data_IF_337123789230
#
_entry.id   IF_337123789230
#
_cell.length_a   1.000
_cell.length_b   1.000
_cell.length_c   1.000
_cell.angle_alpha   90.00
_cell.angle_beta   90.00
_cell.angle_gamma   90.00
#
_symmetry.space_group_name_H-M   'P 1'
#
loop_
_entity.id
_entity.type
_entity.pdbx_description
1 polymer ?
#
# COMPACT_ATOMS: atom_id res chain seq x y z
N UNK A 1 -14.39 -32.38 5.56
CA UNK A 1 -14.83 -30.88 5.49
C UNK A 1 -13.96 -30.10 5.36
N UNK A 2 -13.63 -29.14 4.78
CA UNK A 2 -12.85 -28.80 4.46
C UNK A 2 -12.12 -27.57 5.49
N UNK A 3 -11.55 -27.01 6.33
CA UNK A 3 -11.04 -25.82 6.74
C UNK A 3 -10.70 -24.71 6.20
N UNK A 4 -11.09 -23.58 7.46
CA UNK A 4 -10.68 -22.58 6.12
C UNK A 4 -12.33 -21.96 5.17
N UNK A 5 -13.29 -22.17 5.51
CA UNK A 5 -14.38 -22.11 4.90
C UNK A 5 -13.90 -20.55 4.16
N UNK A 6 -15.16 -20.56 2.95
CA UNK A 6 -14.76 -18.96 2.53
C UNK A 6 -13.48 -18.34 2.04
N UNK A 7 -12.18 -19.08 2.13
CA UNK A 7 -11.15 -19.16 0.90
C UNK A 7 -10.92 -19.15 -0.24
N UNK A 8 -11.23 -18.03 -0.63
CA UNK A 8 -11.11 -17.96 -2.29
C UNK A 8 -9.51 -18.53 -2.87
N UNK A 9 -10.08 -19.97 -3.83
CA UNK A 9 -8.71 -20.44 -4.47
C UNK A 9 -9.71 -19.85 -6.09
N UNK A 10 -8.78 -19.69 -6.91
CA UNK A 10 -9.41 -19.62 -8.32
C UNK A 10 -8.20 -20.38 -9.29
N UNK A 11 -8.14 -21.60 -10.09
CA UNK A 11 -7.30 -21.92 -10.69
C UNK A 11 -7.48 -21.51 -11.86
N UNK A 12 -6.33 -21.45 -12.97
CA UNK A 12 -6.53 -21.15 -14.74
C UNK A 12 -5.76 -22.67 -15.23
N UNK A 13 -6.28 -23.36 -15.55
CA UNK A 13 -5.59 -24.43 -16.26
C UNK A 13 -5.21 -24.62 -17.74
N UNK A 14 -4.77 -24.87 -18.43
CA UNK A 14 -4.73 -25.61 -20.13
C UNK A 14 -5.35 -26.99 -20.19
N UNK A 15 -6.42 -26.94 -21.49
CA UNK A 15 -6.75 -28.25 -22.08
C UNK A 15 -5.48 -28.65 -22.37
N UNK A 16 -5.45 -30.34 -22.31
CA UNK A 16 -4.44 -31.56 -22.71
C UNK A 16 -5.52 -32.32 -23.90
N UNK A 17 -4.85 -33.05 -24.44
CA UNK A 17 -5.03 -34.02 -25.36
C UNK A 17 -6.08 -35.21 -25.08
N UNK A 18 -6.16 -35.38 -23.57
CA UNK A 18 -6.74 -35.89 -22.36
C UNK A 18 -8.04 -35.13 -21.74
N UNK A 19 -9.12 -35.73 -21.50
CA UNK A 19 -10.37 -34.61 -21.12
C UNK A 19 -10.03 -34.42 -19.33
N UNK A 20 -8.89 -35.49 -18.83
CA UNK A 20 -8.58 -35.38 -17.55
C UNK A 20 -7.56 -35.06 -17.24
N UNK A 21 -6.94 -34.71 -18.41
CA UNK A 21 -5.84 -34.38 -18.04
C UNK A 21 -5.40 -32.68 -18.07
N UNK A 22 -5.04 -31.65 -16.92
CA UNK A 22 -4.91 -30.16 -17.27
C UNK A 22 -3.50 -29.91 -16.92
N UNK A 23 -3.00 -28.47 -18.02
CA UNK A 23 -1.66 -28.41 -17.64
C UNK A 23 -2.08 -26.87 -16.38
N UNK A 24 -1.15 -26.97 -15.61
CA UNK A 24 -1.21 -26.01 -14.27
C UNK A 24 -0.78 -24.50 -15.35
N UNK A 25 -1.43 -23.43 -15.55
CA UNK A 25 -1.18 -22.59 -15.45
C UNK A 25 -1.42 -20.92 -14.35
N UNK A 26 -2.49 -20.53 -14.60
CA UNK A 26 -2.11 -19.42 -12.74
C UNK A 26 -2.98 -20.35 -11.67
N UNK A 27 -2.94 -19.59 -10.59
CA UNK A 27 -3.37 -19.65 -9.33
C UNK A 27 -3.58 -18.67 -8.59
N UNK A 28 -4.68 -18.32 -7.92
CA UNK A 28 -5.45 -17.02 -7.19
C UNK A 28 -5.50 -17.78 -5.90
N UNK A 29 -5.08 -17.26 -4.81
CA UNK A 29 -5.60 -17.15 -3.24
C UNK A 29 -5.79 -15.84 -2.39
N UNK A 30 -6.64 -16.01 -1.59
CA UNK A 30 -6.94 -14.92 -0.96
C UNK A 30 -7.46 -15.62 0.63
N UNK A 31 -7.53 -15.80 1.46
CA UNK A 31 -8.17 -16.49 2.72
C UNK A 31 -9.05 -15.62 3.41
N UNK A 32 -9.84 -16.68 3.88
CA UNK A 32 -11.50 -15.71 4.30
C UNK A 32 -10.86 -14.18 5.24
N UNK A 33 -9.99 -14.87 6.09
CA UNK A 33 -9.67 -14.05 7.16
C UNK A 33 -9.37 -12.29 6.71
N UNK A 34 -8.23 -12.94 5.75
CA UNK A 34 -7.60 -11.45 4.95
C UNK A 34 -8.82 -10.81 4.31
N UNK A 35 -9.69 -11.44 3.59
CA UNK A 35 -10.85 -10.63 3.08
C UNK A 35 -11.89 -10.14 3.85
N UNK A 36 -11.94 -10.48 4.37
CA UNK A 36 -13.38 -9.81 5.87
C UNK A 36 -12.30 -8.82 6.50
N UNK A 37 -11.36 -9.18 6.97
CA UNK A 37 -10.79 -8.06 7.82
C UNK A 37 -9.74 -6.98 6.61
N UNK A 38 -9.98 -6.96 5.60
CA UNK A 38 -9.89 -5.86 4.74
C UNK A 38 -10.93 -4.13 5.07
N UNK A 39 -12.01 -5.23 4.98
CA UNK A 39 -13.52 -3.86 5.79
C UNK A 39 -12.63 -2.85 6.82
N UNK A 40 -11.63 -3.32 7.03
CA UNK A 40 -11.19 -2.59 9.00
C UNK A 40 -9.95 -1.78 8.54
N UNK A 41 -9.63 -2.20 7.19
CA UNK A 41 -8.04 -1.73 6.82
C UNK A 41 -8.45 -0.35 6.02
N UNK A 42 -7.11 0.39 5.86
CA UNK A 42 -7.25 1.62 5.41
C UNK A 42 -7.77 1.20 3.48
N UNK A 43 -8.47 1.73 2.61
CA UNK A 43 -9.04 1.37 1.61
C UNK A 43 -7.84 1.90 0.27
N UNK A 44 -6.71 1.60 0.85
CA UNK A 44 -5.33 1.42 -0.13
C UNK A 44 -4.96 0.35 -0.40
N UNK A 45 -5.08 -0.42 -1.83
CA UNK A 45 -4.37 -1.70 -1.94
C UNK A 45 -3.37 -1.20 -2.83
N UNK A 46 -1.93 -1.67 -2.26
CA UNK A 46 -0.97 -1.76 -2.74
C UNK A 46 -0.63 -3.02 -3.84
N UNK A 47 -0.30 -2.91 -5.03
CA UNK A 47 0.30 -4.15 -5.77
C UNK A 47 1.40 -4.28 -6.21
N UNK A 48 2.29 -5.38 -6.54
CA UNK A 48 3.24 -5.40 -6.54
C UNK A 48 3.69 -6.90 -7.47
N UNK A 49 4.79 -7.16 -8.36
CA UNK A 49 5.15 -8.36 -9.05
C UNK A 49 6.80 -9.14 -8.75
N UNK A 50 6.83 -10.27 -8.75
CA UNK A 50 7.90 -10.88 -7.81
C UNK A 50 8.78 -11.43 -9.19
N UNK A 51 9.25 -11.76 -9.98
CA UNK A 51 10.13 -13.52 -10.20
C UNK A 51 10.34 -14.25 -9.63
N UNK A 52 9.87 -15.94 -9.80
CA UNK A 52 10.08 -17.00 -9.13
C UNK A 52 11.40 -17.54 -9.99
N UNK A 53 12.35 -18.31 -8.64
CA UNK A 53 13.56 -18.70 -9.53
C UNK A 53 14.04 -20.05 -9.83
N UNK A 54 12.42 -20.84 -9.40
CA UNK A 54 12.30 -22.34 -9.78
C UNK A 54 12.14 -22.68 -11.17
N UNK A 55 12.45 -24.28 -11.40
CA UNK A 55 12.58 -25.03 -12.39
C UNK A 55 11.30 -24.19 -13.43
N UNK A 56 10.29 -23.95 -13.53
CA UNK A 56 9.21 -23.79 -14.14
C UNK A 56 9.19 -22.37 -14.37
N UNK A 57 10.13 -20.88 -13.48
CA UNK A 57 10.47 -19.59 -13.73
C UNK A 57 9.12 -19.26 -13.32
N UNK A 58 8.06 -17.82 -14.08
CA UNK A 58 7.00 -17.49 -13.23
C UNK A 58 6.98 -16.48 -12.69
N UNK A 59 5.94 -15.77 -11.93
CA UNK A 59 5.58 -14.33 -11.60
C UNK A 59 4.81 -15.00 -9.89
N UNK A 60 5.34 -13.99 -9.00
CA UNK A 60 4.05 -14.05 -8.17
C UNK A 60 3.86 -12.78 -7.41
N UNK A 61 2.69 -12.81 -8.07
CA UNK A 61 1.71 -11.32 -8.31
C UNK A 61 1.23 -11.07 -6.47
N UNK A 62 1.36 -10.10 -5.93
CA UNK A 62 0.65 -9.33 -4.26
C UNK A 62 0.11 -8.61 -4.44
N UNK A 63 -1.39 -8.89 -3.97
CA UNK A 63 -2.25 -7.25 -2.92
C UNK A 63 -1.94 -7.33 -1.85
N UNK A 64 -1.51 -5.86 -1.27
CA UNK A 64 -1.56 -5.78 -0.08
C UNK A 64 -1.80 -4.23 0.43
N UNK A 65 -2.76 -4.34 1.75
CA UNK A 65 -3.53 -3.15 2.15
C UNK A 65 -2.44 -2.61 3.40
N UNK A 66 -2.97 -2.34 4.07
CA UNK A 66 -2.16 -1.00 5.34
C UNK A 66 -3.51 -1.08 6.50
N UNK A 67 -3.65 -1.46 7.65
CA UNK A 67 -4.25 -0.77 8.94
C UNK A 67 -4.05 0.69 9.06
N UNK A 68 -4.82 0.67 9.68
CA UNK A 68 -4.76 2.12 10.27
C UNK A 68 -3.48 2.49 10.88
N UNK A 69 -3.33 1.80 11.77
CA UNK A 69 -1.77 1.62 12.26
C UNK A 69 -0.46 1.75 11.69
N UNK A 70 -1.00 1.54 10.50
CA UNK A 70 0.53 1.95 9.36
C UNK A 70 1.28 0.73 9.04
N UNK A 71 0.70 -0.85 9.40
CA UNK A 71 1.25 -2.00 9.28
C UNK A 71 0.57 -2.61 7.85
N UNK A 72 1.64 -3.69 7.69
CA UNK A 72 1.45 -4.59 6.26
C UNK A 72 -0.06 -5.47 7.02
N UNK A 73 -0.91 -5.71 5.68
CA UNK A 73 -1.78 -6.13 5.54
C UNK A 73 -2.04 -7.42 4.71
N UNK A 74 -1.64 -8.49 4.53
CA UNK A 74 -1.53 -9.41 2.69
C UNK A 74 -3.07 -9.28 2.93
N UNK A 75 -3.42 -9.66 1.35
CA UNK A 75 -5.28 -9.54 0.77
C UNK A 75 -4.79 -11.05 0.07
N UNK A 76 -4.07 -10.73 -0.89
CA UNK A 76 -4.17 -12.15 -1.84
C UNK A 76 -3.30 -11.77 -2.28
N UNK A 77 -2.96 -13.30 -3.35
CA UNK A 77 -1.42 -13.90 -3.78
C UNK A 77 -1.94 -14.38 -5.19
N UNK A 78 -1.16 -14.15 -6.10
CA UNK A 78 -1.27 -15.23 -7.43
C UNK A 78 0.81 -15.60 -7.84
N UNK A 79 0.49 -17.43 -8.40
CA UNK A 79 1.28 -17.13 -9.48
C UNK A 79 0.82 -17.49 -10.67
N UNK A 80 1.81 -17.08 -11.54
CA UNK A 80 1.74 -16.69 -12.97
C UNK A 80 2.63 -17.05 -13.65
N UNK A 81 2.69 -17.31 -15.18
CA UNK A 81 3.25 -17.86 -15.93
C UNK A 81 4.76 -16.94 -16.30
N UNK A 82 3.87 -15.03 -16.65
CA UNK A 82 4.48 -14.20 -16.78
C UNK A 82 4.02 -12.61 -16.59
N UNK A 83 4.63 -11.61 -16.42
CA UNK A 83 4.14 -10.27 -16.08
C UNK A 83 3.96 -9.99 -16.89
N UNK A 84 2.62 -10.18 -17.23
CA UNK A 84 2.26 -9.25 -18.81
C UNK A 84 0.90 -9.02 -18.71
N UNK A 85 0.21 -8.23 -20.14
CA UNK A 85 -1.24 -8.15 -19.38
C UNK A 85 -2.14 -8.55 -19.44
N UNK A 86 -2.26 -10.28 -19.72
CA UNK A 86 -3.04 -11.55 -19.62
C UNK A 86 -2.97 -11.75 -17.85
N UNK A 87 -2.06 -12.11 -17.37
CA UNK A 87 -1.77 -12.05 -16.02
C UNK A 87 -2.16 -11.04 -15.17
N UNK A 88 -1.75 -9.63 -15.24
CA UNK A 88 -2.17 -8.77 -14.65
C UNK A 88 -3.41 -8.96 -14.26
N UNK A 89 -4.02 -8.77 -15.79
CA UNK A 89 -5.78 -8.52 -16.07
C UNK A 89 -6.45 -9.73 -15.18
N UNK A 90 -6.06 -10.70 -14.96
CA UNK A 90 -6.30 -11.76 -14.51
C UNK A 90 -6.16 -11.89 -12.74
N UNK A 91 -5.56 -11.64 -12.25
CA UNK A 91 -4.92 -11.12 -11.22
C UNK A 91 -5.93 -9.77 -10.71
N UNK A 92 -5.76 -9.06 -11.17
CA UNK A 92 -6.94 -7.53 -10.78
C UNK A 92 -8.49 -8.03 -11.12
N UNK A 93 -8.75 -8.41 -11.45
CA UNK A 93 -10.38 -9.11 -11.89
C UNK A 93 -10.37 -10.23 -10.57
N UNK A 94 -9.38 -11.04 -10.09
CA UNK A 94 -9.74 -11.44 -9.18
C UNK A 94 -9.65 -10.75 -8.10
N UNK A 95 -8.88 -9.75 -7.33
CA UNK A 95 -8.93 -9.04 -6.72
C UNK A 95 -10.14 -8.01 -6.56
N UNK A 96 -10.89 -7.64 -7.57
CA UNK A 96 -11.87 -6.94 -7.86
C UNK A 96 -12.59 -7.84 -7.49
N UNK A 97 -12.99 -8.82 -8.01
CA UNK A 97 -14.26 -9.58 -7.83
C UNK A 97 -14.64 -10.43 -6.55
N UNK A 98 -13.13 -10.97 -5.35
CA UNK A 98 -13.35 -11.04 -4.54
C UNK A 98 -13.02 -10.70 -2.76
N UNK A 99 -12.32 -9.98 -3.22
CA UNK A 99 -11.19 -8.85 -2.29
C UNK A 99 -11.48 -7.73 -1.92
N UNK A 100 -12.39 -7.30 -2.82
CA UNK A 100 -12.54 -5.24 -3.11
C UNK A 100 -14.69 -5.51 -2.53
N UNK A 101 -14.73 -5.08 -1.39
CA UNK A 101 -16.33 -4.94 -1.16
C UNK A 101 -16.86 -3.94 -2.29
N UNK A 102 -18.43 -4.22 -2.78
CA UNK A 102 -18.71 -3.85 -4.03
C UNK A 102 -18.85 -2.23 -4.06
N UNK A 103 -19.39 -1.74 -2.55
CA UNK A 103 -19.33 -0.87 -2.55
C UNK A 103 -19.04 -0.25 -1.87
N UNK A 104 -17.28 -0.28 -1.43
CA UNK A 104 -16.38 0.30 -1.59
C UNK A 104 -15.49 0.66 -2.63
N UNK A 105 -14.91 2.14 -2.01
CA UNK A 105 -14.12 3.17 -3.03
C UNK A 105 -13.21 2.52 -2.42
N UNK A 106 -11.72 2.29 -3.44
CA UNK A 106 -10.20 1.70 -2.69
C UNK A 106 -9.23 2.82 -3.61
N UNK A 107 -8.33 3.36 -2.91
CA UNK A 107 -7.00 3.20 -3.93
C UNK A 107 -6.08 2.32 -4.11
N UNK A 108 -5.65 2.28 -5.63
CA UNK A 108 -4.48 0.89 -5.77
C UNK A 108 -3.39 1.95 -6.19
N UNK A 109 -2.63 1.73 -5.98
CA UNK A 109 -0.87 1.97 -5.63
C UNK A 109 -0.30 1.23 -6.26
N UNK A 110 0.16 1.15 -7.48
CA UNK A 110 0.78 0.23 -8.47
C UNK A 110 2.38 0.75 -9.06
N UNK A 111 3.21 -0.09 -9.50
CA UNK A 111 4.14 0.47 -10.75
C UNK A 111 3.31 0.76 -12.11
N UNK A 112 3.74 1.26 -13.08
CA UNK A 112 3.41 1.90 -14.24
C UNK A 112 3.82 0.48 -15.72
N UNK A 113 3.92 -0.32 -14.55
CA UNK A 113 4.19 -1.67 -15.95
C UNK A 113 2.93 -1.72 -16.75
N UNK A 114 3.60 -2.01 -17.79
CA UNK A 114 2.87 -1.88 -18.79
C UNK A 114 1.52 -3.37 -18.94
N UNK A 115 1.71 -4.37 -18.48
CA UNK A 115 0.56 -5.52 -18.17
C UNK A 115 -0.50 -4.64 -16.70
N UNK A 116 0.36 -4.21 -15.99
CA UNK A 116 -0.84 -3.23 -14.96
C UNK A 116 -1.63 -2.55 -16.26
N UNK A 117 -1.19 -1.19 -16.43
CA UNK A 117 -1.70 -0.46 -17.75
C UNK A 117 -2.95 -1.43 -18.53
N UNK A 118 -2.40 -2.57 -18.94
CA UNK A 118 -3.16 -3.03 -19.97
C UNK A 118 -4.97 -3.73 -18.71
N UNK A 119 -4.38 -4.15 -17.98
CA UNK A 119 -5.51 -4.62 -16.85
C UNK A 119 -6.52 -3.11 -16.37
N UNK A 120 -5.83 -1.83 -16.00
CA UNK A 120 -6.85 -1.04 -15.67
C UNK A 120 -7.19 -0.54 -17.57
N UNK A 121 -7.12 -0.59 -18.39
CA UNK A 121 -7.77 -0.50 -19.75
C UNK A 121 -8.88 -1.56 -19.71
N UNK A 122 -8.80 -2.94 -19.44
CA UNK A 122 -9.38 -4.21 -19.81
C UNK A 122 -10.64 -4.62 -18.50
N UNK A 123 -10.39 -4.41 -17.31
CA UNK A 123 -10.96 -4.73 -16.27
C UNK A 123 -12.57 -3.88 -16.05
N UNK A 124 -13.23 -4.22 -16.42
CA UNK A 124 -14.58 -2.66 -16.28
C UNK A 124 -14.53 -2.72 -14.97
N UNK A 125 -14.25 -3.53 -13.51
CA UNK A 125 -14.29 -2.98 -12.23
C UNK A 125 -13.41 -1.81 -11.81
N UNK A 126 -12.40 -1.95 -12.66
CA UNK A 126 -11.35 -0.71 -12.39
C UNK A 126 -11.46 0.35 -13.22
N UNK A 127 -11.91 0.56 -14.11
CA UNK A 127 -13.05 1.74 -14.60
C UNK A 127 -14.38 2.68 -14.58
N UNK A 128 -14.97 2.03 -13.57
CA UNK A 128 -16.52 2.21 -12.91
C UNK A 128 -16.35 2.99 -11.57
N UNK A 129 -15.07 3.96 -11.72
CA UNK A 129 -15.38 5.28 -10.71
C UNK A 129 -15.52 4.72 -9.38
N UNK A 130 -15.16 3.51 -8.57
CA UNK A 130 -15.01 2.99 -7.07
C UNK A 130 -13.56 2.53 -7.35
N UNK A 131 -12.00 2.62 -8.32
CA UNK A 131 -11.00 2.57 -8.32
C UNK A 131 -10.37 3.92 -8.57
N UNK A 132 -9.62 4.66 -7.33
CA UNK A 132 -8.59 5.13 -7.75
C UNK A 132 -7.07 4.86 -7.95
N UNK A 133 -6.47 4.82 -9.23
CA UNK A 133 -5.45 4.61 -9.45
C UNK A 133 -4.34 5.98 -9.06
N UNK A 134 -3.27 5.02 -7.99
CA UNK A 134 -2.05 6.34 -8.28
C UNK A 134 -0.71 5.09 -8.52
N UNK A 135 0.16 6.17 -8.97
CA UNK A 135 1.81 5.64 -9.27
C UNK A 135 2.44 5.41 -7.96
N UNK A 136 3.13 4.30 -7.66
CA UNK A 136 4.20 4.66 -6.80
C UNK A 136 5.40 5.34 -6.74
N UNK A 137 5.89 6.20 -6.54
CA UNK A 137 6.21 7.39 -6.28
C UNK A 137 8.36 6.95 -6.22
N UNK A 138 7.84 5.54 -5.82
CA UNK A 138 9.25 4.99 -5.51
C UNK A 138 9.84 4.41 -6.83
N UNK A 139 8.50 3.51 -7.45
CA UNK A 139 8.94 3.33 -9.17
C UNK A 139 8.96 3.98 -9.85
N UNK A 140 8.58 5.42 -10.05
CA UNK A 140 8.38 6.63 -10.77
C UNK A 140 9.81 6.84 -10.56
N UNK A 141 10.44 7.31 -9.29
CA UNK A 141 11.76 7.61 -8.97
C UNK A 141 12.88 6.73 -9.75
N UNK A 142 12.97 5.44 -9.68
CA UNK A 142 13.36 4.46 -10.61
C UNK A 142 13.61 5.33 -12.22
N UNK A 143 12.52 5.22 -12.98
CA UNK A 143 11.83 5.30 -14.15
C UNK A 143 12.34 6.51 -14.37
N UNK A 144 11.94 7.92 -13.35
CA UNK A 144 12.87 8.91 -13.93
C UNK A 144 14.58 9.05 -14.17
N UNK A 145 14.97 8.10 -12.67
CA UNK A 145 16.11 8.14 -12.94
C UNK A 145 17.37 7.11 -14.19
N UNK A 146 16.26 6.58 -14.62
CA UNK A 146 16.82 5.58 -15.63
C UNK A 146 16.19 6.40 -17.05
N UNK A 147 16.01 7.72 -17.17
CA UNK A 147 15.37 8.12 -18.51
C UNK A 147 16.72 9.46 -18.02
N UNK A 148 16.85 10.31 -16.95
CA UNK A 148 17.93 11.26 -17.30
C UNK A 148 18.76 11.35 -16.47
N UNK A 149 19.43 10.09 -15.72
CA UNK A 149 20.21 9.76 -15.04
C UNK A 149 21.04 10.95 -14.08
N UNK A 150 20.32 11.81 -13.74
CA UNK A 150 20.46 12.61 -12.38
C UNK A 150 20.40 12.67 -11.25
N UNK A 151 21.21 12.47 -10.42
CA UNK A 151 20.68 12.56 -8.84
C UNK A 151 19.96 13.71 -8.48
N UNK A 152 20.15 14.62 -8.68
CA UNK A 152 20.00 16.29 -8.40
C UNK A 152 18.39 16.34 -8.78
N UNK A 153 17.95 16.03 -10.16
CA UNK A 153 16.41 16.05 -10.62
C UNK A 153 15.76 14.58 -9.93
N UNK A 154 16.42 13.83 -9.81
CA UNK A 154 15.94 12.64 -9.35
C UNK A 154 15.28 13.10 -7.65
N UNK A 155 16.35 13.70 -6.70
CA UNK A 155 15.63 13.94 -5.26
C UNK A 155 14.93 15.67 -5.75
N UNK A 156 14.94 16.30 -6.42
CA UNK A 156 13.42 17.23 -6.73
C UNK A 156 12.41 16.51 -7.09
N UNK A 157 12.64 15.24 -8.08
CA UNK A 157 11.11 14.75 -8.43
C UNK A 157 10.43 14.35 -7.44
N UNK A 158 11.24 13.70 -6.38
CA UNK A 158 10.97 13.03 -5.27
C UNK A 158 10.66 13.79 -4.20
N UNK A 159 11.02 14.86 -4.34
CA UNK A 159 10.55 16.02 -3.23
C UNK A 159 8.92 16.59 -3.24
N UNK A 160 9.42 16.75 -5.16
CA UNK A 160 7.83 17.63 -5.51
C UNK A 160 6.52 16.13 -5.42
N UNK A 161 6.92 14.80 -5.67
CA UNK A 161 5.68 13.92 -5.38
C UNK A 161 5.33 14.03 -3.76
N UNK A 162 6.49 14.52 -3.04
CA UNK A 162 6.15 14.36 -1.52
C UNK A 162 5.73 15.58 -0.70
N UNK A 163 5.20 17.01 -2.06
CA UNK A 163 5.03 18.32 -1.25
C UNK A 163 3.66 17.75 -0.60
N UNK A 164 3.46 18.50 0.78
CA UNK A 164 2.54 18.45 1.03
C UNK A 164 0.81 19.78 0.89
N UNK A 165 1.76 20.66 -0.04
CA UNK A 165 0.43 21.81 -0.39
C UNK A 165 1.21 22.40 -1.96
N UNK A 166 0.29 23.00 -3.22
CA UNK A 166 0.61 23.22 -3.96
C UNK A 166 1.39 24.19 -4.76
N UNK A 167 1.79 24.95 -3.18
CA UNK A 167 2.72 26.04 -3.79
C UNK A 167 4.02 25.49 -3.48
N UNK A 168 4.68 24.45 -2.71
CA UNK A 168 5.62 23.92 -2.90
C UNK A 168 5.83 22.80 -4.14
N UNK A 169 4.95 22.32 -4.58
CA UNK A 169 5.17 21.46 -5.47
C UNK A 169 5.57 22.09 -6.27
N UNK A 170 4.75 23.66 -6.90
CA UNK A 170 4.69 24.48 -7.82
C UNK A 170 6.43 24.76 -8.33
N UNK A 171 6.60 25.17 -7.10
CA UNK A 171 8.08 25.88 -6.87
C UNK A 171 9.48 24.70 -7.53
N UNK A 172 9.27 23.27 -6.57
CA UNK A 172 9.66 22.67 -6.97
C UNK A 172 9.53 21.80 -8.82
N UNK A 173 8.72 22.18 -9.21
CA UNK A 173 8.61 21.93 -10.56
C UNK A 173 9.06 22.88 -11.14
N UNK A 174 9.07 23.88 -11.15
CA UNK A 174 9.95 25.25 -11.54
C UNK A 174 11.72 25.21 -11.42
N UNK A 175 11.90 24.51 -10.31
CA UNK A 175 13.15 24.03 -9.92
C UNK A 175 13.69 22.98 -11.22
N UNK A 176 13.11 21.99 -11.42
CA UNK A 176 13.53 21.00 -12.57
C UNK A 176 13.27 21.59 -13.89
N UNK A 177 12.28 22.36 -14.23
CA UNK A 177 12.45 23.13 -15.17
C UNK A 177 13.62 23.65 -16.17
N UNK A 178 13.80 24.63 -14.85
CA UNK A 178 15.40 25.59 -14.84
C UNK A 178 16.34 24.74 -14.82
N UNK A 179 16.41 23.23 -14.75
CA UNK A 179 17.37 22.54 -14.75
C UNK A 179 17.47 21.74 -16.00
N UNK A 180 16.30 21.23 -16.60
CA UNK A 180 16.04 20.63 -17.37
C UNK A 180 14.56 20.40 -18.04
N UNK A 181 14.24 20.80 -19.28
CA UNK A 181 13.18 21.05 -19.71
C UNK A 181 12.36 19.96 -19.70
N UNK A 182 13.39 19.31 -20.58
CA UNK A 182 12.45 17.45 -20.81
C UNK A 182 12.38 16.84 -19.70
N UNK A 183 12.82 16.59 -18.71
CA UNK A 183 12.40 16.56 -17.72
C UNK A 183 11.08 17.26 -16.55
N UNK A 184 11.19 18.08 -17.33
CA UNK A 184 9.78 18.87 -16.84
C UNK A 184 8.33 18.58 -17.17
N UNK A 185 8.80 18.50 -18.59
CA UNK A 185 8.03 17.84 -20.08
C UNK A 185 7.42 16.44 -19.70
N UNK A 186 8.34 15.54 -18.92
CA UNK A 186 8.18 14.42 -18.76
C UNK A 186 7.10 14.22 -17.57
N UNK A 187 7.40 14.96 -16.71
CA UNK A 187 6.68 14.97 -15.12
C UNK A 187 5.30 15.30 -15.59
N UNK A 188 5.09 16.49 -16.57
CA UNK A 188 3.71 16.91 -16.84
C UNK A 188 2.96 16.37 -17.92
N UNK A 189 3.77 15.42 -18.41
CA UNK A 189 2.69 14.25 -19.16
C UNK A 189 2.20 13.40 -18.58
N UNK A 190 2.36 13.33 -16.96
CA UNK A 190 2.04 12.16 -15.75
C UNK A 190 0.85 13.13 -15.20
N UNK A 191 -0.82 12.89 -15.60
CA UNK A 191 -1.61 13.96 -14.52
C UNK A 191 -0.85 13.63 -13.14
N UNK A 192 -0.87 14.71 -12.77
CA UNK A 192 -0.35 15.05 -11.39
C UNK A 192 -0.90 14.66 -9.97
N UNK A 193 -2.09 13.89 -10.24
CA UNK A 193 -2.89 13.33 -8.92
C UNK A 193 -2.46 11.90 -8.71
N UNK A 194 -1.69 11.39 -9.88
CA UNK A 194 -1.71 10.13 -9.86
C UNK A 194 -0.19 9.62 -9.31
N UNK A 195 0.84 10.83 -8.76
CA UNK A 195 1.70 10.79 -8.30
C UNK A 195 2.14 11.51 -7.17
N UNK A 196 1.45 12.68 -7.00
CA UNK A 196 1.97 14.24 -6.03
C UNK A 196 0.57 13.63 -5.02
N UNK A 197 1.14 14.29 -3.79
CA UNK A 197 0.91 13.84 -2.43
C UNK A 197 -0.45 15.04 -2.45
N UNK A 198 0.13 16.41 -3.24
CA UNK A 198 -0.48 18.07 -3.08
C UNK A 198 -1.86 17.94 -3.47
N UNK A 199 -2.19 16.73 -5.36
CA UNK A 199 -2.89 16.71 -5.82
C UNK A 199 -3.29 15.86 -5.90
N UNK A 200 -3.49 14.53 -4.14
CA UNK A 200 -4.22 13.75 -3.55
C UNK A 200 -5.62 13.99 -3.53
N UNK A 201 -6.49 14.71 -4.14
CA UNK A 201 -7.83 15.38 -3.82
C UNK A 201 -8.69 14.08 -3.19
N UNK A 202 -9.51 14.66 -1.79
CA UNK A 202 -9.85 14.03 -0.87
C UNK A 202 -8.75 13.02 -0.11
N UNK A 203 -7.69 13.13 -0.14
CA UNK A 203 -6.79 11.82 0.27
C UNK A 203 -7.54 10.69 0.18
N UNK A 204 -7.33 10.37 -1.09
CA UNK A 204 -7.40 8.36 -1.75
C UNK A 204 -6.45 8.03 -1.33
N UNK A 205 -5.16 7.75 -1.44
CA UNK A 205 -3.94 7.49 -0.89
C UNK A 205 -3.93 7.40 0.74
N UNK A 206 -4.53 8.32 1.66
CA UNK A 206 -4.32 8.15 3.04
C UNK A 206 -2.65 8.09 3.19
N UNK A 207 -2.11 8.94 2.31
CA UNK A 207 -0.43 9.58 2.80
C UNK A 207 -0.09 8.38 1.61
N UNK A 208 -0.02 7.41 1.83
CA UNK A 208 0.27 5.85 1.37
C UNK A 208 0.98 6.51 -0.21
N UNK A 209 2.32 6.66 -0.39
CA UNK A 209 3.05 6.96 -1.40
C UNK A 209 3.93 5.94 -1.94
N UNK A 210 3.48 4.83 -1.72
CA UNK A 210 5.00 3.56 -1.88
C UNK A 210 4.28 2.21 -1.59
N UNK A 211 4.87 1.28 -2.76
CA UNK A 211 4.92 -0.01 -2.67
C UNK A 211 5.35 -0.67 -1.69
N UNK A 212 6.12 -0.10 -0.90
CA UNK A 212 6.80 -0.71 -0.05
C UNK A 212 6.34 -1.77 1.04
N UNK A 213 5.10 -1.48 1.24
CA UNK A 213 4.37 -2.86 1.80
C UNK A 213 4.11 -4.10 1.33
N UNK A 214 4.30 -4.08 -0.04
CA UNK A 214 4.49 -5.20 -0.96
C UNK A 214 5.97 -5.96 -1.47
N UNK A 215 6.59 -5.00 -1.42
CA UNK A 215 8.15 -4.80 -1.42
C UNK A 215 9.05 -5.36 -0.48
N UNK A 216 8.66 -5.36 1.23
CA UNK A 216 8.28 -5.66 2.24
C UNK A 216 8.06 -7.22 2.25
N UNK A 217 6.91 -7.37 2.26
CA UNK A 217 6.23 -8.88 2.05
C UNK A 217 6.66 -9.54 1.01
N UNK A 218 6.94 -9.04 -0.14
CA UNK A 218 8.21 -9.46 -0.69
C UNK A 218 9.21 -10.13 -0.49
N UNK A 219 10.14 -9.21 0.12
CA UNK A 219 11.22 -9.72 0.73
C UNK A 219 10.79 -10.72 1.64
N UNK A 220 10.03 -10.95 3.03
CA UNK A 220 9.90 -12.14 3.32
C UNK A 220 9.38 -13.22 2.66
N UNK A 221 9.09 -13.28 1.29
CA UNK A 221 8.48 -14.49 0.50
C UNK A 221 9.71 -14.53 -0.53
N UNK A 222 11.13 -14.13 -0.06
CA UNK A 222 11.97 -14.58 -0.86
C UNK A 222 13.56 -15.66 -1.08
N UNK A 223 12.69 -16.38 0.41
CA UNK A 223 13.08 -17.71 0.47
C UNK A 223 12.23 -19.10 -0.19
N UNK A 224 11.28 -18.48 -0.32
CA UNK A 224 10.38 -19.65 -0.70
C UNK A 224 10.23 -19.60 -2.69
N UNK A 225 10.60 -18.29 -3.26
CA UNK A 225 10.87 -18.38 -4.42
C UNK A 225 11.51 -19.51 -5.66
N UNK A 226 11.78 -19.86 -4.81
CA UNK A 226 12.36 -21.18 -5.67
C UNK A 226 11.76 -22.81 -5.20
N UNK A 227 11.05 -22.55 -4.54
CA UNK A 227 9.85 -24.13 -4.22
C UNK A 227 8.61 -23.78 -5.24
N UNK A 228 8.33 -25.01 -5.13
CA UNK A 228 7.03 -25.64 -5.85
C UNK A 228 5.70 -24.39 -5.13
N UNK A 229 4.93 -25.09 -6.32
CA UNK A 229 3.70 -23.83 -5.74
C UNK A 229 3.00 -24.51 -5.08
N UNK A 230 2.92 -25.78 -4.65
CA UNK A 230 2.39 -25.88 -2.93
C UNK A 230 2.97 -25.21 -1.76
N UNK A 231 4.51 -25.27 -2.09
CA UNK A 231 5.34 -24.85 -1.15
C UNK A 231 5.40 -23.44 -0.71
N UNK A 232 4.87 -23.02 -1.57
CA UNK A 232 4.63 -21.34 -1.70
C UNK A 232 3.36 -20.77 -1.44
N UNK A 233 2.25 -21.45 -1.80
CA UNK A 233 1.12 -21.57 -0.71
C UNK A 233 1.43 -21.62 0.41
N UNK A 234 1.53 -22.82 1.11
CA UNK A 234 2.18 -23.15 2.19
C UNK A 234 2.84 -21.88 3.66
N UNK A 235 4.35 -21.66 2.76
CA UNK A 235 4.56 -20.29 3.36
C UNK A 235 3.82 -18.90 3.51
N UNK A 236 3.07 -19.14 2.41
CA UNK A 236 2.14 -17.82 2.83
C UNK A 236 1.05 -18.29 4.21
N UNK A 237 0.48 -19.58 3.81
CA UNK A 237 -0.16 -19.74 5.52
C UNK A 237 -0.08 -19.55 6.05
N UNK A 238 1.50 -20.31 6.59
CA UNK A 238 1.76 -20.58 7.77
C UNK A 238 2.68 -18.74 8.10
N UNK A 239 3.22 -17.86 7.30
CA UNK A 239 3.22 -16.33 7.64
C UNK A 239 1.87 -15.47 8.44
N UNK A 240 0.99 -15.73 7.63
CA UNK A 240 -0.53 -15.30 7.86
C UNK A 240 -1.05 -15.74 8.79
N UNK A 241 -1.27 -16.94 9.65
CA UNK A 241 -1.49 -17.84 10.86
C UNK A 241 -0.69 -17.08 11.96
N UNK A 242 0.37 -17.03 11.66
CA UNK A 242 1.04 -16.17 12.50
C UNK A 242 1.24 -14.50 12.93
N UNK A 243 1.17 -14.06 11.98
CA UNK A 243 0.53 -12.50 11.75
C UNK A 243 -0.34 -12.27 12.50
N UNK A 244 -1.84 -13.18 11.84
CA UNK A 244 -3.20 -12.71 12.29
C UNK A 244 -2.89 -13.02 14.00
N UNK A 245 -2.48 -14.08 14.41
CA UNK A 245 -2.11 -13.80 15.99
C UNK A 245 -1.90 -13.21 17.08
N UNK A 246 -0.04 -12.99 16.12
CA UNK A 246 0.29 -11.65 17.07
C UNK A 246 -0.38 -10.31 16.86
N UNK A 247 -1.08 -10.21 15.68
CA UNK A 247 -2.13 -8.89 15.50
C UNK A 247 -2.82 -8.74 16.39
N UNK A 248 -3.48 -9.60 16.14
CA UNK A 248 -4.72 -9.52 17.70
C UNK A 248 -4.21 -9.88 19.09
N UNK A 249 -3.55 -10.79 19.17
CA UNK A 249 -2.80 -10.65 20.57
C UNK A 249 -2.68 -8.71 21.12
N UNK A 250 -2.00 -8.55 19.81
CA UNK A 250 -1.49 -6.87 19.93
C UNK A 250 -2.01 -5.73 20.08
N UNK A 251 -3.61 -6.26 19.48
CA UNK A 251 -5.07 -5.69 19.86
C UNK A 251 -5.47 -5.38 21.00
N UNK A 252 -6.01 -6.43 21.38
CA UNK A 252 -6.25 -6.99 22.86
C UNK A 252 -5.17 -6.30 24.01
N UNK A 253 -4.17 -6.42 23.85
CA UNK A 253 -3.05 -6.32 25.21
C UNK A 253 -3.45 -4.23 25.68
N UNK A 254 -3.34 -3.77 24.02
CA UNK A 254 -3.25 -2.01 23.90
C UNK A 254 -4.68 -2.05 24.66
N UNK A 255 -6.02 -2.84 24.04
CA UNK A 255 -7.75 -2.62 24.49
C UNK A 255 -7.60 -2.66 25.69
N UNK A 256 -6.97 -3.53 26.42
CA UNK A 256 -7.06 -4.51 28.07
C UNK A 256 -6.20 -3.04 28.72
N UNK A 257 -4.95 -2.14 28.18
CA UNK A 257 -4.72 -1.27 28.62
C UNK A 257 -5.13 0.28 29.08
N UNK A 258 -6.65 0.09 27.92
CA UNK A 258 -7.08 1.80 27.56
C UNK A 258 -7.06 1.98 26.85
N UNK A 259 -6.54 1.99 25.92
CA UNK A 259 -5.60 2.47 24.68
C UNK A 259 -6.86 2.79 23.77
N UNK A 260 -7.25 4.41 23.06
CA UNK A 260 -8.41 4.46 22.41
C UNK A 260 -7.88 3.74 20.96
N UNK A 261 -6.53 3.98 20.46
CA UNK A 261 -6.28 3.53 19.11
C UNK A 261 -5.39 3.10 19.04
N UNK A 262 -4.54 2.38 18.00
CA UNK A 262 -3.53 1.80 18.18
C UNK A 262 -2.09 2.62 18.30
N UNK A 263 -0.98 1.89 18.67
CA UNK A 263 0.08 2.57 19.22
C UNK A 263 0.96 3.53 18.05
N UNK A 264 0.52 3.54 17.10
CA UNK A 264 1.41 4.22 16.13
C UNK A 264 0.87 5.56 15.52
N UNK A 265 -0.65 5.34 15.58
CA UNK A 265 -1.66 6.39 15.95
C UNK A 265 -1.78 7.14 16.79
N UNK A 266 -1.98 6.70 17.99
CA UNK A 266 -1.32 7.03 19.72
C UNK A 266 -0.61 8.15 19.16
N UNK A 267 1.23 7.50 19.34
CA UNK A 267 2.33 8.46 19.04
C UNK A 267 2.25 9.12 18.28
N UNK A 268 1.62 9.21 17.20
CA UNK A 268 1.26 10.47 16.08
C UNK A 268 0.11 11.98 17.02
N UNK A 269 -1.03 10.97 17.50
CA UNK A 269 -1.77 11.81 18.18
C UNK A 269 -1.11 12.91 19.18
N UNK A 270 -0.31 12.23 20.05
CA UNK A 270 0.59 12.81 21.26
C UNK A 270 1.33 13.64 20.63
N UNK A 271 2.22 13.42 19.56
CA UNK A 271 2.91 14.32 18.45
C UNK A 271 2.37 15.25 18.16
N UNK A 272 1.40 15.39 17.75
CA UNK A 272 0.29 16.64 17.23
C UNK A 272 0.24 17.47 18.63
N UNK A 273 -0.28 16.38 19.14
CA UNK A 273 -0.53 17.32 20.98
C UNK A 273 1.02 18.41 21.43
N UNK A 274 1.63 17.68 21.13
CA UNK A 274 2.81 18.41 21.89
C UNK A 274 3.05 19.71 21.18
N UNK A 275 3.11 19.51 19.83
CA UNK A 275 3.58 20.12 18.93
C UNK A 275 2.55 21.59 18.65
N UNK A 276 1.05 20.95 19.37
CA UNK A 276 0.17 22.37 19.11
C UNK A 276 1.11 23.74 19.69
N UNK A 277 1.73 23.41 21.35
CA UNK A 277 2.22 24.66 21.83
C UNK A 277 2.95 25.19 21.41
N UNK A 278 3.29 25.39 19.74
CA UNK A 278 4.23 26.16 19.01
C UNK A 278 3.15 26.75 18.24
N UNK A 279 2.16 26.68 18.51
CA UNK A 279 0.38 27.28 17.51
C UNK A 279 -0.22 28.39 18.86
N UNK A 280 -0.65 29.58 18.05
CA UNK A 280 -1.04 30.48 18.15
C UNK A 280 -2.32 30.89 17.79
N UNK A 281 -3.61 30.21 18.29
CA UNK A 281 -5.21 30.35 17.36
C UNK A 281 -5.58 31.76 17.26
N UNK A 282 -6.37 32.08 16.26
CA UNK A 282 -7.24 33.07 16.62
C UNK A 282 -8.78 32.71 15.71
N UNK A 283 -9.84 32.93 16.76
CA UNK A 283 -10.65 33.00 16.16
C UNK A 283 -11.29 33.73 14.73
N UNK A 284 -11.92 33.58 13.74
CA UNK A 284 -12.40 34.27 12.91
C UNK A 284 -13.88 34.35 12.99
N UNK A 285 -14.48 32.97 12.94
CA UNK A 285 -15.56 32.75 13.14
C UNK A 285 -16.03 31.95 13.56
N UNK A 286 -16.82 31.43 14.67
CA UNK A 286 -17.21 30.00 15.83
C UNK A 286 -18.37 29.51 14.72
N UNK A 287 -19.50 30.01 14.74
CA UNK A 287 -20.26 28.90 14.34
C UNK A 287 -20.05 28.19 12.73
N UNK A 288 -19.10 28.71 12.03
CA UNK A 288 -18.77 28.72 11.17
C UNK A 288 -17.45 27.27 10.82
N UNK A 289 -16.94 27.48 12.39
CA UNK A 289 -15.59 26.76 12.94
C UNK A 289 -13.98 26.99 11.61
N UNK A 290 -14.23 28.70 11.87
CA UNK A 290 -13.06 29.16 10.79
C UNK A 290 -11.88 29.63 11.71
N UNK A 291 -10.66 29.03 11.65
CA UNK A 291 -9.71 29.82 12.35
C UNK A 291 -8.48 29.75 11.84
N UNK A 292 -7.55 30.92 12.47
CA UNK A 292 -5.83 31.38 11.99
C UNK A 292 -5.88 30.55 13.10
N UNK A 293 -4.34 29.94 12.50
CA UNK A 293 -3.15 29.22 13.42
C UNK A 293 -2.01 29.73 12.80
N UNK A 294 -1.14 30.91 13.62
CA UNK A 294 0.25 30.90 13.47
C UNK A 294 0.78 30.31 14.34
N UNK A 295 1.95 29.91 13.50
CA UNK A 295 3.02 28.56 14.17
C UNK A 295 4.75 29.85 14.55
N UNK A 296 4.54 29.71 15.89
CA UNK A 296 5.63 30.39 16.04
C UNK A 296 7.08 29.89 15.80
N UNK A 297 8.02 30.33 14.63
CA UNK A 297 8.76 29.87 14.24
C UNK A 297 9.76 29.12 15.38
N UNK A 298 10.60 28.21 14.64
CA UNK A 298 12.33 27.86 15.31
C UNK A 298 12.88 28.55 15.46
N UNK A 299 13.53 29.20 16.06
CA UNK A 299 14.69 31.07 16.32
C UNK A 299 15.62 30.72 14.82
N UNK A 300 15.60 29.83 13.72
CA UNK A 300 16.41 30.35 12.29
C UNK A 300 15.12 30.67 11.34
N UNK A 301 14.01 30.65 11.51
CA UNK A 301 13.40 31.21 10.10
C UNK A 301 12.40 32.31 10.62
N UNK A 302 12.76 33.25 9.95
CA UNK A 302 12.08 34.66 10.67
C UNK A 302 10.66 34.25 10.32
N UNK A 303 10.13 33.64 9.61
CA UNK A 303 8.54 33.80 8.68
C UNK A 303 7.63 32.87 9.72
N UNK A 304 6.54 34.02 9.94
CA UNK A 304 5.94 33.63 10.73
C UNK A 304 4.69 32.76 9.95
N UNK A 305 4.63 31.15 9.74
CA UNK A 305 3.82 30.56 8.85
C UNK A 305 2.07 30.74 9.07
N UNK A 306 0.57 31.21 8.57
CA UNK A 306 -0.40 31.07 8.70
C UNK A 306 -1.12 29.77 8.59
N UNK A 307 -2.19 29.47 9.19
CA UNK A 307 -2.85 28.15 8.45
C UNK A 307 -4.45 28.50 9.17
N UNK A 308 -5.09 28.54 8.24
CA UNK A 308 -6.37 28.34 7.89
C UNK A 308 -6.89 26.94 8.22
N UNK A 309 -7.24 26.86 9.70
CA UNK A 309 -8.33 25.43 9.74
C UNK A 309 -9.89 25.90 9.96
N UNK A 310 -10.57 24.90 9.30
CA UNK A 310 -11.95 24.65 9.29
C UNK A 310 -12.43 23.79 10.06
N UNK A 311 -12.99 23.37 11.17
CA UNK A 311 -13.45 22.30 12.08
C UNK A 311 -14.63 21.55 11.23
N UNK A 312 -15.51 22.73 10.54
CA UNK A 312 -16.90 21.97 9.79
C UNK A 312 -16.65 21.33 9.11
N UNK A 313 -16.04 21.91 7.73
CA UNK A 313 -15.22 21.25 6.96
C UNK A 313 -14.38 20.29 6.96
N UNK A 314 -13.89 20.04 7.62
CA UNK A 314 -12.47 19.29 8.32
C UNK A 314 -11.29 19.32 6.88
N UNK A 315 -10.80 20.59 7.14
CA UNK A 315 -9.61 21.08 6.22
C UNK A 315 -8.87 21.77 7.07
N UNK A 316 -7.70 21.87 6.79
CA UNK A 316 -7.06 22.89 7.34
C UNK A 316 -5.77 23.16 6.27
N UNK A 317 -5.17 24.22 5.66
CA UNK A 317 -4.43 24.87 4.72
C UNK A 317 -2.89 24.03 4.45
N UNK A 318 -2.27 23.50 5.67
CA UNK A 318 -1.50 22.94 5.38
C UNK A 318 -1.23 21.22 4.82
N UNK A 319 -2.77 21.37 4.27
CA UNK A 319 -3.02 19.67 3.52
C UNK A 319 -3.05 18.32 4.19
N UNK A 320 -2.42 18.73 5.59
CA UNK A 320 -1.96 17.01 5.88
C UNK A 320 -3.31 16.56 6.67
N UNK A 321 -4.43 17.09 7.40
CA UNK A 321 -5.39 16.63 7.59
C UNK A 321 -6.86 16.02 6.42
N UNK A 322 -6.67 16.40 5.02
CA UNK A 322 -7.16 15.97 4.11
C UNK A 322 -6.47 14.64 3.43
N UNK A 323 -5.09 14.90 3.71
CA UNK A 323 -3.91 14.03 2.81
C UNK A 323 -4.10 12.40 3.97
N UNK A 324 -3.92 12.17 5.10
CA UNK A 324 -3.87 11.72 5.99
C UNK A 324 -5.26 11.15 6.80
N UNK A 325 -6.32 11.82 6.65
CA UNK A 325 -7.52 12.04 7.56
C UNK A 325 -7.23 12.19 8.79
N UNK A 326 -6.23 12.31 9.28
CA UNK A 326 -5.62 12.77 10.66
C UNK A 326 -5.87 14.17 11.07
N UNK A 327 -6.37 14.58 12.41
CA UNK A 327 -5.84 16.54 12.51
C UNK A 327 -4.60 16.31 12.46
N UNK A 328 -3.73 17.38 12.25
CA UNK A 328 -2.74 18.39 11.87
C UNK A 328 -2.60 18.68 13.50
N UNK A 329 -1.28 19.26 13.41
CA UNK A 329 -1.12 20.15 14.84
C UNK A 329 -1.65 21.33 14.89
N UNK A 330 -2.22 22.02 14.14
CA UNK A 330 -3.09 23.35 13.84
C UNK A 330 -4.41 23.01 14.30
N UNK A 331 -5.31 21.73 14.26
CA UNK A 331 -6.14 21.50 14.55
C UNK A 331 -6.47 21.23 15.62
N UNK A 332 -5.17 20.13 16.58
CA UNK A 332 -4.85 19.95 17.80
C UNK A 332 -5.00 21.39 18.34
N UNK A 333 -4.26 22.46 18.30
CA UNK A 333 -4.74 23.42 18.71
C UNK A 333 -5.62 24.28 19.18
N UNK A 334 -6.48 24.11 17.89
CA UNK A 334 -7.73 25.24 17.52
C UNK A 334 -8.87 24.24 18.83
N UNK A 335 -8.59 22.57 18.68
CA UNK A 335 -9.61 21.55 19.18
C UNK A 335 -9.84 22.42 20.79
N UNK A 336 -7.90 22.43 21.08
CA UNK A 336 -7.65 22.77 22.25
C UNK A 336 -7.84 24.51 22.81
N UNK A 337 -8.19 25.32 21.75
CA UNK A 337 -8.50 26.25 21.96
C UNK A 337 -10.21 26.54 22.49
N UNK A 338 -10.56 25.24 21.62
CA UNK A 338 -12.56 25.26 21.82
C UNK A 338 -12.60 24.52 23.18
N UNK A 339 -11.65 24.26 23.76
CA UNK A 339 -12.08 22.89 25.62
C UNK A 339 -13.02 21.70 24.30
N UNK A 340 -12.20 21.22 23.23
CA UNK A 340 -12.09 20.22 22.92
C UNK A 340 -11.72 18.80 22.54
N UNK A 341 -11.94 17.75 22.48
CA UNK A 341 -10.79 16.70 22.52
C UNK A 341 -10.30 16.38 21.04
N UNK A 342 -9.27 15.89 20.08
CA UNK A 342 -9.41 15.77 18.72
C UNK A 342 -10.01 14.40 18.60
N UNK A 343 -10.28 13.25 19.20
CA UNK A 343 -10.80 12.14 19.12
C UNK A 343 -12.02 11.90 18.09
N UNK A 344 -12.92 12.48 18.82
CA UNK A 344 -13.66 12.61 17.70
C UNK A 344 -13.71 13.17 16.20
N UNK A 345 -12.65 13.60 15.74
CA UNK A 345 -12.80 14.14 14.38
C UNK A 345 -11.53 12.80 13.71
N UNK A 346 -11.54 12.26 14.44
CA UNK A 346 -10.53 10.50 14.33
C UNK A 346 -11.23 9.77 13.33
N UNK A 347 -11.28 9.38 12.29
CA UNK A 347 -12.44 8.25 11.29
C UNK A 347 -11.88 6.57 12.29
N UNK A 348 -13.32 6.28 12.50
CA UNK A 348 -13.00 5.21 13.42
C UNK A 348 -11.91 3.65 12.03
N UNK A 349 -11.51 3.76 11.14
CA UNK A 349 -10.52 3.22 10.65
C UNK A 349 -9.26 3.26 11.04
N UNK A 350 -9.20 4.27 11.96
CA UNK A 350 -8.06 4.37 12.88
C UNK A 350 -8.30 3.85 14.18
N UNK A 351 -9.17 3.63 14.47
CA UNK A 351 -9.76 3.20 15.72
C UNK A 351 -8.87 1.49 16.28
N UNK A 352 -8.71 1.61 18.21
CA UNK A 352 -8.33 -0.10 18.02
C UNK A 352 -9.36 -0.60 17.82
N UNK A 353 -10.76 -0.49 18.04
CA UNK A 353 -11.27 -1.48 17.57
C UNK A 353 -11.30 -2.04 15.76
N UNK A 354 -11.53 -1.10 15.01
CA UNK A 354 -11.13 -1.27 13.62
C UNK A 354 -9.24 -2.06 13.11
N UNK A 355 -8.83 -1.86 14.56
CA UNK A 355 -7.46 -2.78 14.17
C UNK A 355 -7.78 -4.23 14.85
N UNK A 356 -8.33 -4.30 16.04
CA UNK A 356 -8.93 -6.03 16.22
C UNK A 356 -9.69 -7.02 15.37
N UNK A 357 -10.78 -6.22 14.50
CA UNK A 357 -11.64 -6.30 13.80
C UNK A 357 -10.79 -6.64 12.38
N UNK A 358 -9.75 -5.69 12.07
CA UNK A 358 -8.57 -6.72 10.64
C UNK A 358 -7.73 -7.93 10.91
N UNK A 359 -7.90 -8.05 12.25
CA UNK A 359 -7.27 -9.32 12.97
C UNK A 359 -8.38 -10.39 13.52
N UNK A 360 -9.53 -10.22 13.37
CA UNK A 360 -10.67 -10.94 14.43
C UNK A 360 -10.54 -12.79 13.40
N UNK A 361 -10.57 -12.69 11.65
CA UNK A 361 -10.46 -14.07 11.14
C UNK A 361 -9.25 -14.83 11.67
N UNK A 362 -9.52 -16.13 12.10
CA UNK A 362 -8.71 -17.32 12.09
C UNK A 362 -8.53 -18.44 10.89
N UNK A 363 -7.29 -18.37 10.74
CA UNK A 363 -6.81 -19.33 9.91
C UNK A 363 -6.83 -20.35 10.32
N UNK A 364 -7.53 -21.45 10.11
CA UNK A 364 -7.69 -22.39 10.52
C UNK A 364 -6.65 -23.67 10.26
N UNK A 365 -6.20 -24.82 11.12
CA UNK A 365 -5.62 -25.86 10.94
C UNK A 365 -6.03 -26.88 9.88
N UNK A 366 -4.41 -26.58 8.73
CA UNK A 366 -5.24 -27.78 7.52
C UNK A 366 -5.25 -29.20 8.04
N UNK A 367 -6.11 -29.85 7.82
CA UNK A 367 -6.08 -31.57 7.47
C UNK A 367 -5.09 -32.09 6.94
N UNK A 368 -4.69 -33.25 7.82
CA UNK A 368 -3.61 -33.91 7.22
C UNK A 368 -2.94 -34.42 5.97
N UNK A 369 -2.27 -34.53 4.97
CA UNK A 369 -2.09 -34.77 3.64
C UNK A 369 -2.98 -35.78 3.48
N UNK A 370 -3.02 -36.96 4.17
CA UNK A 370 -3.68 -38.42 4.14
C UNK A 370 -5.25 -38.15 4.23
N UNK A 371 -5.55 -37.11 4.43
CA UNK A 371 -7.27 -36.96 4.38
C UNK A 371 -7.57 -36.14 3.01
N UNK A 372 -6.93 -35.26 2.68
CA UNK A 372 -7.11 -34.62 1.36
C UNK A 372 -8.03 -35.41 0.37
N UNK A 373 -9.28 -35.37 -0.58
CA UNK A 373 -9.46 -35.58 -1.19
C UNK A 373 -8.08 -36.16 -2.94
N UNK A 374 -8.42 -37.39 -2.98
CA UNK A 374 -8.08 -37.70 -4.26
C UNK A 374 -8.42 -37.15 -5.39
N UNK A 375 -7.86 -36.27 -6.11
CA UNK A 375 -8.36 -35.39 -6.95
C UNK A 375 -8.87 -36.79 -8.38
N UNK A 376 -9.77 -36.25 -8.97
CA UNK A 376 -10.76 -37.05 -10.21
C UNK A 376 -9.95 -36.62 -11.43
N UNK A 377 -8.91 -35.80 -11.23
CA UNK A 377 -8.13 -35.10 -12.63
C UNK A 377 -6.87 -35.17 -12.33
N UNK A 378 -5.79 -35.36 -13.58
CA UNK A 378 -4.45 -35.21 -13.30
C UNK A 378 -3.45 -33.87 -13.57
N UNK A 379 -3.23 -33.11 -12.96
CA UNK A 379 -2.27 -31.79 -13.33
C UNK A 379 -1.29 -32.91 -14.07
N UNK A 380 -0.61 -32.67 -14.98
CA UNK A 380 0.46 -32.25 -15.81
C UNK A 380 1.34 -31.72 -15.28
N UNK A 381 2.92 -32.15 -15.25
CA UNK A 381 3.84 -31.64 -14.29
C UNK A 381 4.00 -30.36 -15.79
N UNK A 382 4.49 -29.09 -15.13
CA UNK A 382 4.52 -28.12 -16.27
C UNK A 382 6.32 -28.70 -16.78
N UNK A 383 5.54 -27.98 -18.24
CA UNK A 383 6.99 -28.33 -19.26
C UNK A 383 8.12 -27.89 -18.56
N UNK A 384 9.28 -27.77 -18.07
CA UNK A 384 10.63 -26.98 -17.89
C UNK A 384 10.98 -26.25 -18.86
N UNK A 385 10.69 -24.60 -18.72
CA UNK A 385 11.92 -23.66 -19.43
C UNK A 385 13.09 -24.35 -19.76
N UNK A 386 13.52 -24.61 -20.77
CA UNK A 386 14.76 -24.67 -21.81
C UNK A 386 15.68 -23.62 -21.33
N UNK A 387 17.07 -24.04 -20.16
CA UNK A 387 17.77 -23.00 -19.89
C UNK A 387 18.91 -23.42 -20.42
N UNK A 388 19.37 -22.08 -21.59
CA UNK A 388 20.49 -22.43 -21.81
C UNK A 388 21.96 -21.42 -21.34
N UNK A 389 22.09 -21.36 -19.83
CA UNK A 389 22.60 -20.99 -19.67
C UNK A 389 23.18 -21.99 -18.84
N UNK A 390 25.01 -22.57 -18.33
CA UNK A 390 25.84 -23.50 -17.58
C UNK A 390 25.64 -22.54 -16.68
N UNK A 391 25.27 -23.23 -15.11
CA UNK A 391 26.33 -22.17 -14.33
C UNK A 391 25.24 -22.08 -12.94
N UNK A 392 25.71 -22.03 -11.90
CA UNK A 392 24.59 -21.61 -10.25
C UNK A 392 23.69 -20.60 -10.22
N UNK A 393 22.40 -21.17 -11.16
CA UNK A 393 21.02 -20.08 -10.65
C UNK A 393 21.37 -19.17 -9.56
N UNK A 394 21.42 -17.93 -10.33
CA UNK A 394 21.21 -16.32 -9.30
C UNK A 394 20.41 -16.18 -8.57
N UNK A 395 20.34 -16.54 -7.38
CA UNK A 395 18.70 -16.35 -6.07
C UNK A 395 18.82 -15.42 -5.82
N UNK A 396 19.26 -14.01 -6.52
CA UNK A 396 19.44 -12.52 -6.33
C UNK A 396 18.75 -11.71 -7.87
N UNK A 397 17.96 -11.19 -7.33
CA UNK A 397 17.72 -9.68 -9.23
C UNK A 397 19.43 -9.48 -8.72
N UNK A 398 20.23 -8.64 -10.13
CA UNK A 398 20.79 -7.93 -10.11
C UNK A 398 20.29 -6.50 -9.10
N UNK A 399 20.71 -6.07 -8.21
CA UNK A 399 20.77 -4.66 -6.91
C UNK A 399 20.31 -3.60 -7.97
N UNK A 400 19.71 -2.95 -8.17
CA UNK A 400 19.16 -1.89 -9.00
C UNK A 400 19.26 -0.25 -8.03
N UNK A 401 19.41 0.56 -8.58
CA UNK A 401 18.80 2.41 -7.62
C UNK A 401 18.00 2.30 -6.50
N UNK A 402 16.84 1.03 -6.43
CA UNK A 402 15.93 0.72 -5.68
C UNK A 402 16.28 0.00 -4.40
N UNK A 403 17.09 -0.62 -4.74
CA UNK A 403 17.80 -1.72 -3.43
C UNK A 403 19.09 -0.90 -2.27
N UNK A 404 19.68 0.02 -2.72
CA UNK A 404 20.53 1.15 -2.21
C UNK A 404 19.17 1.96 -1.22
N UNK A 405 19.71 1.52 0.37
CA UNK A 405 19.53 2.48 1.39
C UNK A 405 20.28 3.01 1.00
N UNK A 406 20.24 5.08 1.43
CA UNK A 406 21.16 5.43 2.38
C UNK A 406 21.58 5.45 3.20
N UNK A 407 22.70 4.73 4.03
CA UNK A 407 23.37 4.35 5.64
C UNK A 407 22.76 5.78 6.68
N UNK A 408 21.90 4.70 7.58
CA UNK A 408 21.29 6.01 8.46
C UNK A 408 22.48 6.68 9.17
N UNK A 409 22.71 7.46 9.11
CA UNK A 409 23.63 7.90 10.32
C UNK A 409 22.92 8.03 11.19
N UNK A 410 23.93 6.89 12.54
CA UNK A 410 23.68 7.11 13.81
C UNK A 410 23.49 8.17 14.07
N UNK A 411 22.48 8.76 14.70
CA UNK A 411 22.99 10.13 15.96
C UNK A 411 23.55 9.10 16.77
N UNK A 412 24.94 9.66 17.19
CA UNK A 412 25.26 9.18 18.65
C UNK A 412 24.59 10.48 19.25
N UNK A 413 23.70 10.16 19.97
CA UNK A 413 23.67 10.35 21.68
C UNK A 413 22.49 9.87 22.11
#
# INVERSE_FOLDING_TARGET
MGSNHGTVVDLQTMATDSPTSFQFKYVFWSFRASIDGFHYCLPVISVDGTHLYGKYKGCLLLAMAMTGNGEIFPLAFSIVDAEDGRSWKWFLTNVMRHVVPPHRRVCIISDRHSGIEHAFENVPELGGGRVTRRYCLRHLRSNFWNKFRSKKLRTLMYKAGKAPNRSEFDQLLLQIASKNQEAYNWLNAIPEHKWTLSHDEGGSRYGVMTTNSSESFNHVLKGCRCLPVYAIVMFTYDKLVKLFDERRTSGYVWQQSGYNFPMNVWKHIRKNEENRLYCRVVQHHAQQGIYSVVVDGSSYIAQRETFTVNLNARTCSCGQWVTFHLPCNHVHAVCHFCNVTVDHLIPNIFSIQSYINAYSGIIMPLPDESQWPTPEYEILRPTPRQTTRTGRRTRTRYPNNMDYRPRRHRNQE
#
